data_IF_096821168197
#
_entry.id   IF_096821168197
#
_cell.length_a   1.000
_cell.length_b   1.000
_cell.length_c   1.000
_cell.angle_alpha   90.00
_cell.angle_beta   90.00
_cell.angle_gamma   90.00
#
_symmetry.space_group_name_H-M   'P 1'
#
loop_
_entity.id
_entity.type
_entity.pdbx_description
1 polymer ?
#
# COMPACT_ATOMS: atom_id res chain seq x y z
N UNK A 1 -11.95 -17.19 -42.42
CA UNK A 1 -10.93 -16.62 -42.46
C UNK A 1 -11.46 -15.51 -41.94
N UNK A 2 -10.61 -15.05 -40.26
CA UNK A 2 -10.65 -13.53 -39.83
C UNK A 2 -11.45 -13.88 -38.03
N UNK A 3 -11.86 -14.43 -37.73
CA UNK A 3 -12.92 -14.88 -36.69
C UNK A 3 -12.24 -15.44 -35.49
N UNK A 4 -11.46 -16.49 -35.77
CA UNK A 4 -11.09 -17.72 -35.05
C UNK A 4 -9.68 -17.48 -34.10
N UNK A 5 -8.72 -16.92 -35.10
CA UNK A 5 -7.75 -15.86 -33.66
C UNK A 5 -8.16 -14.92 -33.30
N UNK A 6 -9.27 -14.23 -33.45
CA UNK A 6 -9.52 -13.00 -32.52
C UNK A 6 -10.28 -13.48 -31.33
N UNK A 7 -10.61 -15.33 -31.27
CA UNK A 7 -11.28 -15.07 -29.53
C UNK A 7 -10.17 -16.26 -28.99
N UNK A 8 -8.81 -16.33 -29.90
CA UNK A 8 -7.43 -16.50 -29.34
C UNK A 8 -7.08 -15.57 -28.06
N UNK A 9 -6.87 -14.80 -28.62
CA UNK A 9 -6.10 -13.05 -28.07
C UNK A 9 -7.15 -12.29 -26.97
N UNK A 10 -8.69 -12.95 -27.05
CA UNK A 10 -9.78 -12.17 -25.96
C UNK A 10 -9.59 -13.04 -24.76
N UNK A 11 -9.47 -14.68 -24.41
CA UNK A 11 -8.85 -15.25 -23.20
C UNK A 11 -7.49 -14.70 -22.58
N UNK A 12 -6.68 -14.22 -23.27
CA UNK A 12 -5.64 -13.79 -22.92
C UNK A 12 -5.19 -12.70 -22.24
N UNK A 13 -6.20 -12.09 -21.75
CA UNK A 13 -6.15 -10.96 -20.69
C UNK A 13 -7.62 -11.06 -20.11
N UNK A 14 -8.08 -11.98 -19.37
CA UNK A 14 -8.39 -11.85 -18.37
C UNK A 14 -7.32 -10.87 -17.03
N UNK A 15 -7.10 -10.05 -18.15
CA UNK A 15 -5.52 -9.32 -17.67
C UNK A 15 -5.71 -8.82 -15.86
N UNK A 16 -4.78 -9.23 -15.29
CA UNK A 16 -4.26 -8.95 -14.22
C UNK A 16 -3.76 -10.41 -13.34
N UNK A 17 -4.36 -11.68 -12.85
CA UNK A 17 -4.93 -11.88 -12.00
C UNK A 17 -5.44 -13.48 -12.37
N UNK A 18 -5.70 -14.08 -13.11
CA UNK A 18 -5.88 -15.29 -13.31
C UNK A 18 -4.98 -16.18 -14.21
N UNK A 19 -4.35 -17.30 -13.40
CA UNK A 19 -3.92 -18.52 -14.59
C UNK A 19 -4.63 -18.88 -15.85
N UNK A 20 -3.43 -18.75 -16.92
CA UNK A 20 -3.44 -19.41 -18.27
C UNK A 20 -4.08 -20.50 -18.50
N UNK A 21 -4.20 -21.16 -17.12
CA UNK A 21 -4.89 -22.65 -17.60
C UNK A 21 -6.24 -22.80 -17.04
N UNK A 22 -6.40 -22.02 -16.04
CA UNK A 22 -7.80 -21.55 -15.62
C UNK A 22 -8.75 -20.98 -16.45
N UNK A 23 -7.88 -19.70 -17.19
CA UNK A 23 -9.29 -19.10 -18.19
C UNK A 23 -9.16 -19.85 -19.55
N UNK A 24 -8.54 -20.64 -20.31
CA UNK A 24 -8.92 -21.68 -20.95
C UNK A 24 -9.99 -22.67 -21.21
N UNK A 25 -9.83 -23.42 -19.66
CA UNK A 25 -11.23 -23.99 -19.37
C UNK A 25 -12.25 -23.42 -18.94
N UNK A 26 -12.52 -21.96 -18.83
CA UNK A 26 -13.49 -21.21 -18.65
C UNK A 26 -14.00 -20.85 -19.82
N UNK A 27 -13.01 -20.63 -20.89
CA UNK A 27 -13.31 -19.95 -22.19
C UNK A 27 -14.62 -20.89 -22.91
N UNK A 28 -14.64 -22.14 -22.37
CA UNK A 28 -15.62 -22.93 -23.53
C UNK A 28 -16.72 -22.79 -22.62
N UNK A 29 -17.27 -21.78 -21.66
CA UNK A 29 -18.30 -21.65 -20.59
C UNK A 29 -19.05 -20.59 -20.62
N UNK A 30 -18.06 -19.28 -21.33
CA UNK A 30 -17.87 -17.98 -20.61
C UNK A 30 -18.25 -17.40 -21.79
N UNK A 31 -18.98 -16.47 -22.14
CA UNK A 31 -19.28 -15.62 -23.16
C UNK A 31 -18.72 -14.15 -22.90
N UNK A 32 -18.33 -13.24 -24.45
CA UNK A 32 -17.28 -12.22 -24.59
C UNK A 32 -17.71 -11.39 -22.79
N UNK A 33 -19.38 -10.99 -23.00
CA UNK A 33 -19.73 -10.30 -22.32
C UNK A 33 -19.57 -10.71 -20.27
N UNK A 34 -19.39 -12.18 -20.48
CA UNK A 34 -18.66 -12.90 -19.15
C UNK A 34 -17.50 -12.16 -18.69
N UNK A 35 -16.61 -12.35 -20.01
CA UNK A 35 -15.19 -11.97 -19.53
C UNK A 35 -14.97 -10.75 -19.32
N UNK A 36 -15.59 -9.48 -20.30
CA UNK A 36 -15.47 -8.06 -19.83
C UNK A 36 -16.17 -7.72 -18.46
N UNK A 37 -16.81 -8.59 -17.98
CA UNK A 37 -17.77 -8.62 -16.83
C UNK A 37 -16.53 -8.62 -16.00
N UNK A 38 -16.39 -9.73 -15.88
CA UNK A 38 -15.58 -10.56 -14.52
C UNK A 38 -13.86 -9.61 -15.00
N UNK A 39 -13.71 -9.10 -15.68
CA UNK A 39 -12.15 -8.09 -16.07
C UNK A 39 -12.81 -6.65 -15.17
N UNK A 40 -14.22 -6.45 -15.31
CA UNK A 40 -14.32 -4.76 -15.01
C UNK A 40 -14.31 -5.08 -13.36
N UNK A 41 -14.70 -6.17 -12.98
CA UNK A 41 -14.69 -6.56 -11.38
C UNK A 41 -13.47 -6.80 -10.83
N UNK A 42 -12.29 -7.27 -11.70
CA UNK A 42 -11.35 -7.66 -11.44
C UNK A 42 -10.52 -6.27 -11.08
N UNK A 43 -10.75 -5.20 -12.28
CA UNK A 43 -10.04 -3.67 -11.74
C UNK A 43 -10.29 -3.24 -10.97
N UNK A 44 -11.74 -3.55 -10.74
CA UNK A 44 -12.42 -2.83 -9.37
C UNK A 44 -11.88 -3.52 -7.80
N UNK A 45 -11.91 -4.52 -7.86
CA UNK A 45 -11.60 -5.21 -6.72
C UNK A 45 -9.86 -4.94 -6.46
N UNK A 46 -8.72 -4.45 -7.42
CA UNK A 46 -7.47 -4.40 -7.31
C UNK A 46 -7.40 -2.69 -7.02
N UNK A 47 -7.34 -2.15 -5.18
CA UNK A 47 -6.83 -0.92 -5.09
C UNK A 47 -6.21 -0.30 -5.86
N UNK A 48 -5.73 1.05 -6.69
CA UNK A 48 -5.30 1.53 -7.27
C UNK A 48 -3.49 1.85 -6.51
N UNK A 49 -3.54 2.07 -5.44
CA UNK A 49 -2.22 2.16 -4.39
C UNK A 49 -1.63 0.66 -4.44
N UNK A 50 -1.83 -0.42 -4.56
CA UNK A 50 -1.61 -1.95 -4.63
C UNK A 50 -0.88 -1.92 -6.34
N UNK A 51 -1.66 -1.19 -7.44
CA UNK A 51 -1.20 -1.46 -8.65
C UNK A 51 0.44 -0.41 -8.62
N UNK A 52 0.54 0.86 -7.70
CA UNK A 52 1.42 1.31 -8.14
C UNK A 52 2.80 1.07 -7.36
N UNK A 53 1.96 0.16 -5.94
CA UNK A 53 3.36 -0.30 -5.16
C UNK A 53 3.53 -2.00 -6.05
N UNK A 54 3.06 -2.40 -6.40
CA UNK A 54 3.46 -3.41 -7.87
C UNK A 54 4.57 -3.39 -8.69
N UNK A 55 3.93 -2.07 -9.33
CA UNK A 55 4.72 -1.40 -10.51
C UNK A 55 5.97 -1.23 -10.25
N UNK A 56 5.98 0.10 -8.77
CA UNK A 56 7.39 0.34 -8.44
C UNK A 56 8.41 -0.64 -7.84
N UNK A 57 7.34 -2.03 -7.35
CA UNK A 57 8.53 -2.84 -7.00
C UNK A 57 9.08 -3.40 -8.05
N UNK A 58 8.57 -4.02 -9.06
CA UNK A 58 8.78 -4.65 -10.39
C UNK A 58 10.30 -3.44 -11.17
N UNK A 59 9.83 -2.26 -11.16
CA UNK A 59 10.46 -1.28 -11.50
C UNK A 59 12.20 -1.23 -10.87
N UNK A 60 11.87 -1.60 -9.83
CA UNK A 60 13.16 -1.97 -9.11
C UNK A 60 14.14 -3.44 -8.85
N UNK A 61 13.01 -4.16 -9.23
CA UNK A 61 13.71 -5.65 -9.44
C UNK A 61 14.14 -5.64 -10.98
N UNK A 62 13.72 -4.93 -12.13
CA UNK A 62 13.89 -5.15 -13.26
C UNK A 62 15.39 -4.31 -13.48
N UNK A 63 15.76 -3.14 -13.02
CA UNK A 63 16.52 -2.57 -12.65
C UNK A 63 17.53 -3.07 -11.63
N UNK A 64 17.35 -3.78 -11.19
CA UNK A 64 18.61 -4.23 -10.43
C UNK A 64 19.07 -5.91 -11.27
N UNK A 65 17.71 -6.66 -11.48
CA UNK A 65 18.56 -7.72 -12.49
C UNK A 65 19.08 -7.48 -13.89
N UNK A 66 18.95 -6.12 -14.28
CA UNK A 66 20.06 -5.67 -15.58
C UNK A 66 21.65 -5.12 -14.79
N UNK A 67 21.22 -4.86 -13.91
CA UNK A 67 22.45 -4.12 -13.25
C UNK A 67 23.57 -5.40 -12.31
N UNK A 68 22.31 -6.62 -12.19
CA UNK A 68 23.84 -7.36 -11.36
C UNK A 68 23.56 -8.81 -12.40
N UNK A 69 22.57 -8.91 -13.73
CA UNK A 69 22.83 -10.24 -14.28
C UNK A 69 23.18 -9.55 -15.96
N UNK A 70 23.04 -8.38 -16.01
CA UNK A 70 23.25 -8.04 -17.59
C UNK A 70 21.59 -8.34 -18.18
N UNK A 71 20.52 -8.62 -17.46
CA UNK A 71 19.12 -9.73 -18.20
C UNK A 71 18.42 -9.01 -17.81
N UNK A 72 17.59 -9.17 -18.73
CA UNK A 72 15.38 -8.51 -18.02
C UNK A 72 15.47 -9.58 -16.92
N UNK A 73 14.54 -9.22 -16.25
CA UNK A 73 13.93 -9.62 -14.87
C UNK A 73 13.46 -11.00 -15.72
N UNK A 74 13.75 -11.91 -15.06
CA UNK A 74 13.48 -13.55 -15.20
C UNK A 74 11.54 -13.95 -15.46
N UNK A 75 11.20 -14.64 -16.18
CA UNK A 75 9.99 -15.04 -15.65
C UNK A 75 9.76 -16.48 -16.43
N UNK A 76 9.21 -17.39 -15.66
CA UNK A 76 9.25 -17.31 -14.11
C UNK A 76 10.71 -16.92 -13.64
N UNK A 77 10.80 -16.31 -12.04
CA UNK A 77 11.80 -16.00 -11.49
C UNK A 77 12.93 -17.14 -11.43
N UNK A 78 13.70 -17.32 -11.47
CA UNK A 78 14.87 -18.35 -11.28
C UNK A 78 15.10 -18.35 -10.03
N UNK A 79 15.06 -19.67 -9.42
CA UNK A 79 15.82 -19.56 -7.98
C UNK A 79 16.96 -18.98 -7.32
N UNK A 80 17.88 -18.96 -8.43
CA UNK A 80 19.49 -18.42 -8.52
C UNK A 80 19.24 -17.06 -8.11
N UNK A 81 18.57 -16.36 -8.99
CA UNK A 81 18.49 -14.98 -9.16
C UNK A 81 17.83 -14.48 -7.50
N UNK A 82 16.93 -15.39 -7.28
CA UNK A 82 16.23 -14.65 -6.00
C UNK A 82 17.08 -14.92 -4.57
N UNK A 83 17.63 -15.73 -4.99
CA UNK A 83 18.90 -15.63 -3.66
C UNK A 83 20.04 -14.70 -3.82
N UNK A 84 20.39 -13.83 -5.34
CA UNK A 84 21.19 -13.21 -5.34
C UNK A 84 20.94 -12.07 -4.83
N UNK A 85 19.47 -12.00 -5.17
CA UNK A 85 18.56 -10.80 -5.06
C UNK A 85 18.66 -10.54 -3.40
N UNK A 86 18.36 -11.90 -2.38
CA UNK A 86 18.30 -11.72 -1.00
C UNK A 86 19.92 -11.43 -0.54
N UNK A 87 20.48 -12.22 -1.05
CA UNK A 87 22.44 -12.18 -0.67
C UNK A 87 22.30 -10.09 -0.63
N UNK A 88 22.33 -9.92 -2.00
CA UNK A 88 22.16 -8.39 -2.60
C UNK A 88 22.15 -7.76 -1.42
N UNK A 89 20.52 -7.97 -0.71
CA UNK A 89 20.01 -6.59 -0.21
C UNK A 89 19.40 -7.28 1.23
N UNK A 90 19.54 -8.45 1.98
CA UNK A 90 19.73 -8.93 2.93
C UNK A 90 21.43 -9.27 3.63
N UNK A 91 22.29 -8.54 4.28
CA UNK A 91 23.33 -8.73 4.69
C UNK A 91 23.78 -8.20 5.74
N UNK A 92 25.11 -9.15 6.30
CA UNK A 92 25.33 -8.16 7.93
C UNK A 92 26.08 -6.56 7.23
N UNK A 93 25.45 -5.82 7.71
CA UNK A 93 26.31 -4.07 7.35
C UNK A 93 27.80 -4.03 8.39
N UNK A 94 28.03 -5.07 9.59
CA UNK A 94 29.13 -4.67 10.31
C UNK A 94 30.44 -5.43 9.41
N UNK A 95 29.37 -6.49 9.04
CA UNK A 95 30.52 -7.44 8.23
C UNK A 95 30.78 -7.04 6.98
N UNK A 96 30.24 -6.45 6.18
CA UNK A 96 30.76 -5.94 4.63
C UNK A 96 31.60 -4.93 5.28
N UNK A 97 31.44 -4.17 6.13
CA UNK A 97 32.68 -2.93 6.52
C UNK A 97 33.92 -3.66 7.10
N UNK A 98 34.04 -4.80 7.37
CA UNK A 98 34.82 -5.57 8.16
C UNK A 98 35.59 -6.42 6.92
N UNK A 99 35.14 -6.43 5.80
CA UNK A 99 35.99 -7.11 4.81
C UNK A 99 36.28 -5.84 3.72
N UNK A 100 35.30 -5.15 3.71
CA UNK A 100 35.72 -4.00 2.90
C UNK A 100 37.00 -2.98 3.25
N UNK A 101 37.16 -3.29 5.17
CA UNK A 101 38.60 -2.50 5.46
C UNK A 101 39.72 -3.58 5.36
N UNK A 102 39.40 -4.67 5.35
CA UNK A 102 40.58 -5.75 5.43
C UNK A 102 40.95 -5.56 3.68
N UNK A 103 40.22 -5.47 3.11
CA UNK A 103 41.02 -5.78 1.70
C UNK A 103 39.70 -4.57 0.38
N UNK A 104 40.58 -3.20 -0.27
CA UNK A 104 39.80 -2.48 -1.11
C UNK A 104 39.01 -3.14 -2.19
N UNK A 105 39.77 -4.43 -2.73
CA UNK A 105 39.04 -5.31 -3.83
C UNK A 105 37.93 -6.19 -3.36
N UNK A 106 38.05 -6.37 -2.18
CA UNK A 106 36.63 -7.60 -1.48
C UNK A 106 35.87 -6.77 -1.87
N UNK A 107 34.37 -7.45 -2.84
CA UNK A 107 33.27 -6.89 -3.02
C UNK A 107 32.06 -8.44 -3.13
N UNK A 108 32.70 -9.51 -2.33
CA UNK A 108 32.19 -10.62 -2.20
C UNK A 108 31.23 -10.54 -1.41
N UNK A 109 30.50 -9.67 -0.33
CA UNK A 109 29.76 -9.87 0.20
C UNK A 109 28.66 -8.42 0.62
N UNK A 110 27.52 -8.99 0.42
CA UNK A 110 26.37 -8.22 -0.21
C UNK A 110 26.52 -7.65 -1.37
N UNK A 111 25.60 -6.34 -1.90
CA UNK A 111 25.44 -5.86 -3.17
C UNK A 111 26.87 -5.58 -3.96
N UNK A 112 27.45 -5.83 -4.94
CA UNK A 112 28.53 -5.79 -5.15
C UNK A 112 28.83 -4.04 -5.32
N UNK A 113 29.66 -3.01 -5.23
CA UNK A 113 29.65 -1.80 -5.62
C UNK A 113 29.51 -1.33 -7.45
N UNK A 114 29.76 -2.19 -8.11
CA UNK A 114 29.54 -1.96 -9.48
C UNK A 114 27.74 -1.84 -9.89
N UNK A 115 27.07 -2.90 -9.00
CA UNK A 115 25.27 -2.89 -9.41
C UNK A 115 24.88 -2.30 -8.34
N UNK A 116 25.86 -1.73 -7.19
CA UNK A 116 25.09 -0.91 -6.22
C UNK A 116 25.30 0.85 -6.78
N UNK A 117 26.52 1.40 -7.78
CA UNK A 117 26.89 2.15 -7.94
C UNK A 117 25.83 2.61 -9.75
N UNK A 118 25.65 1.30 -10.74
CA UNK A 118 24.69 1.80 -11.15
C UNK A 118 23.25 2.42 -10.91
N UNK A 119 22.25 1.70 -9.78
CA UNK A 119 21.32 1.35 -8.91
C UNK A 119 21.16 2.98 -8.40
N UNK A 120 22.27 3.53 -8.10
CA UNK A 120 22.61 4.91 -7.45
C UNK A 120 22.34 5.74 -8.33
N UNK A 121 22.96 5.59 -9.17
CA UNK A 121 23.14 6.72 -10.49
C UNK A 121 22.26 6.62 -11.18
N UNK A 122 21.20 5.96 -11.61
CA UNK A 122 19.83 5.35 -11.96
C UNK A 122 18.79 6.07 -11.02
N UNK A 123 18.70 6.41 -9.50
CA UNK A 123 18.30 7.05 -8.71
C UNK A 123 16.95 6.43 -8.66
N UNK A 124 17.39 4.70 -8.28
CA UNK A 124 16.16 3.70 -7.94
C UNK A 124 16.32 3.04 -6.98
N UNK A 125 18.08 3.09 -6.33
CA UNK A 125 19.08 2.88 -4.85
C UNK A 125 18.67 4.41 -4.21
N UNK A 126 17.58 5.06 -3.06
CA UNK A 126 18.21 6.01 -2.87
C UNK A 126 18.61 5.94 -1.50
N UNK A 127 18.60 4.58 -0.79
CA UNK A 127 18.48 4.27 0.69
C UNK A 127 19.63 3.91 0.94
N UNK A 128 19.99 3.72 2.24
CA UNK A 128 21.27 2.83 2.66
C UNK A 128 21.17 1.19 2.28
N UNK A 129 21.50 0.73 2.38
CA UNK A 129 21.84 -0.89 2.48
C UNK A 129 22.24 -1.65 3.83
N UNK A 130 22.29 -2.53 4.45
CA UNK A 130 20.90 -3.77 3.99
C UNK A 130 19.60 -3.17 3.99
N UNK A 131 18.97 -3.48 2.99
CA UNK A 131 17.39 -3.01 3.37
C UNK A 131 16.41 -3.66 4.50
N UNK A 132 15.47 -3.37 5.05
CA UNK A 132 14.60 -3.98 5.80
C UNK A 132 14.44 -4.96 5.17
N UNK A 133 14.06 -6.17 5.65
CA UNK A 133 13.48 -7.50 5.82
C UNK A 133 11.76 -7.40 5.06
N UNK A 134 11.39 -6.97 5.67
CA UNK A 134 9.52 -6.44 5.32
C UNK A 134 9.88 -6.20 3.29
N UNK A 135 10.83 -4.98 3.12
CA UNK A 135 10.74 -4.75 1.57
C UNK A 135 11.56 -5.81 1.01
N UNK A 136 11.69 -6.48 1.54
CA UNK A 136 12.96 -7.20 0.54
C UNK A 136 11.42 -8.57 0.20
N UNK A 137 10.69 -8.53 1.21
CA UNK A 137 9.32 -9.74 1.33
C UNK A 137 8.43 -9.68 0.66
N UNK A 138 8.14 -8.14 0.42
CA UNK A 138 7.34 -6.96 -0.49
C UNK A 138 7.55 -7.40 -1.70
N UNK A 139 8.87 -6.52 -1.98
CA UNK A 139 9.10 -7.31 -3.77
C UNK A 139 8.88 -8.50 -4.21
N UNK A 140 9.49 -9.70 -3.59
CA UNK A 140 9.68 -10.95 -3.71
C UNK A 140 8.34 -11.73 -3.67
N UNK A 141 7.03 -10.93 -3.04
CA UNK A 141 5.63 -11.23 -3.31
C UNK A 141 4.81 -10.29 -4.44
N UNK A 142 5.47 -9.53 -4.88
CA UNK A 142 5.10 -8.96 -6.13
C UNK A 142 5.31 -9.22 -7.08
N UNK A 143 6.88 -9.71 -7.16
CA UNK A 143 7.52 -10.99 -8.04
C UNK A 143 7.07 -11.98 -8.29
N UNK A 144 6.44 -12.84 -7.30
CA UNK A 144 5.52 -14.38 -7.20
C UNK A 144 4.28 -13.75 -7.55
N UNK A 145 3.32 -12.60 -7.59
CA UNK A 145 2.13 -12.52 -7.31
C UNK A 145 2.24 -12.30 -9.49
N UNK A 146 2.77 -11.39 -9.73
CA UNK A 146 3.35 -11.14 -11.04
C UNK A 146 3.05 -12.71 -12.21
N UNK A 147 4.04 -13.24 -11.25
CA UNK A 147 4.54 -14.44 -12.24
C UNK A 147 3.39 -15.74 -11.95
N UNK A 148 3.02 -15.96 -10.77
CA UNK A 148 1.33 -16.29 -10.66
C UNK A 148 -0.05 -15.85 -11.62
N UNK A 149 0.08 -14.72 -12.02
CA UNK A 149 -0.77 -13.96 -13.14
C UNK A 149 -0.40 -14.64 -14.77
N UNK A 150 1.05 -14.48 -14.78
CA UNK A 150 1.60 -15.20 -16.03
C UNK A 150 1.56 -16.44 -16.01
N UNK A 151 0.55 -17.37 -14.93
CA UNK A 151 0.30 -18.85 -15.24
C UNK A 151 1.64 -19.83 -14.63
N UNK A 152 2.68 -18.88 -13.64
CA UNK A 152 3.53 -19.59 -12.92
C UNK A 152 3.47 -19.75 -11.62
N UNK A 153 2.51 -21.16 -11.49
CA UNK A 153 1.81 -21.15 -9.80
C UNK A 153 2.59 -21.76 -8.52
N UNK A 154 3.72 -22.26 -8.99
CA UNK A 154 4.68 -22.36 -7.88
C UNK A 154 5.97 -21.51 -7.83
N UNK A 155 5.96 -20.52 -8.56
CA UNK A 155 6.49 -19.57 -8.02
C UNK A 155 6.85 -18.75 -7.26
N UNK A 156 8.45 -19.14 -6.28
CA UNK A 156 8.94 -18.88 -5.64
C UNK A 156 8.54 -19.79 -3.88
N UNK A 157 7.90 -20.92 -4.37
CA UNK A 157 7.18 -21.89 -3.47
C UNK A 157 8.56 -22.21 -2.92
N UNK A 158 9.58 -22.50 -3.27
CA UNK A 158 10.85 -23.51 -3.10
C UNK A 158 11.12 -23.61 -1.48
N UNK A 159 11.34 -24.28 -1.06
CA UNK A 159 11.48 -24.75 0.98
C UNK A 159 12.96 -23.91 1.26
N UNK A 160 13.98 -23.94 -0.13
CA UNK A 160 15.45 -23.54 0.16
C UNK A 160 15.33 -21.64 0.46
N UNK A 161 14.19 -21.04 -0.44
CA UNK A 161 14.08 -19.84 -0.69
C UNK A 161 13.42 -18.85 0.49
N UNK A 162 12.70 -20.24 1.35
CA UNK A 162 11.84 -19.66 2.52
C UNK A 162 12.99 -19.80 4.00
N UNK A 163 14.34 -20.56 3.55
CA UNK A 163 14.89 -20.65 4.59
C UNK A 163 15.72 -19.74 4.88
N UNK A 164 16.53 -19.81 3.41
CA UNK A 164 17.38 -18.41 2.70
C UNK A 164 16.75 -16.60 3.90
N UNK A 165 15.56 -16.71 3.35
CA UNK A 165 14.70 -15.40 3.51
C UNK A 165 14.50 -15.58 5.31
N UNK A 166 14.11 -16.63 5.64
CA UNK A 166 13.81 -16.56 7.29
C UNK A 166 15.58 -16.41 7.63
N UNK A 167 16.79 -16.84 7.37
CA UNK A 167 18.05 -16.97 7.99
C UNK A 167 18.69 -15.43 8.34
N UNK A 168 18.19 -14.72 6.59
CA UNK A 168 19.09 -13.57 6.31
C UNK A 168 18.00 -12.67 7.22
N UNK A 169 16.46 -12.62 7.11
CA UNK A 169 15.52 -11.72 8.42
C UNK A 169 16.12 -11.80 9.54
N UNK A 170 16.72 -13.11 9.94
CA UNK A 170 16.78 -13.34 11.78
C UNK A 170 18.24 -12.22 11.47
N UNK A 171 19.18 -12.72 10.41
CA UNK A 171 20.92 -11.93 10.69
C UNK A 171 20.79 -10.57 11.00
N UNK A 172 19.58 -10.23 10.16
CA UNK A 172 19.16 -8.70 9.56
C UNK A 172 19.56 -7.43 11.66
N UNK A 173 19.97 -6.82 11.43
CA UNK A 173 20.42 -5.85 12.87
C UNK A 173 19.60 -4.69 12.78
N UNK A 174 18.01 -5.11 11.63
CA UNK A 174 17.11 -3.95 11.19
C UNK A 174 16.30 -4.03 12.51
N UNK A 175 16.20 -3.04 13.47
CA UNK A 175 15.40 -2.77 14.53
C UNK A 175 14.09 -2.14 13.99
N UNK A 176 12.78 -2.88 13.73
CA UNK A 176 11.37 -2.36 14.05
C UNK A 176 10.96 -1.03 14.41
N UNK A 177 11.62 -0.41 14.47
CA UNK A 177 11.22 1.38 14.80
C UNK A 177 9.67 1.81 14.58
N UNK A 178 8.91 2.05 15.19
CA UNK A 178 7.48 2.66 15.31
C UNK A 178 7.79 3.86 14.37
N UNK A 179 7.15 4.66 13.86
CA UNK A 179 7.23 6.18 12.87
C UNK A 179 6.65 7.11 13.78
N UNK A 180 6.56 6.70 15.16
CA UNK A 180 6.58 7.77 16.31
C UNK A 180 7.13 6.98 17.48
N UNK A 181 8.07 7.35 18.13
CA UNK A 181 8.53 7.04 19.68
C UNK A 181 6.86 6.96 20.45
N UNK A 182 6.44 8.24 20.18
CA UNK A 182 5.39 8.56 21.16
C UNK A 182 4.09 8.99 20.40
N UNK A 183 2.52 7.75 21.31
CA UNK A 183 1.75 7.78 21.00
C UNK A 183 1.27 9.10 21.10
N UNK A 184 0.34 9.78 20.22
CA UNK A 184 -0.80 11.36 19.96
C UNK A 184 -1.26 10.83 21.46
N UNK A 185 -1.06 11.45 22.74
CA UNK A 185 -2.48 11.72 23.68
C UNK A 185 -3.32 12.95 23.54
N UNK A 186 -4.10 12.71 24.50
CA UNK A 186 -5.59 13.92 24.36
C UNK A 186 -4.84 15.04 24.82
N UNK A 187 -3.85 15.11 25.73
CA UNK A 187 -2.97 16.10 26.12
C UNK A 187 -2.63 16.94 24.98
N UNK A 188 -1.77 16.55 23.97
CA UNK A 188 -0.60 16.58 22.98
C UNK A 188 -2.06 17.28 22.06
N UNK A 189 -2.76 16.59 21.56
CA UNK A 189 -3.85 16.74 20.74
C UNK A 189 -4.50 18.07 21.01
N UNK A 190 -4.71 18.31 22.21
CA UNK A 190 -5.37 19.67 22.86
C UNK A 190 -4.54 20.95 22.88
N UNK A 191 -3.64 20.10 23.03
CA UNK A 191 -2.26 22.03 22.56
C UNK A 191 -2.11 21.80 21.23
N UNK A 192 -2.43 21.11 19.91
CA UNK A 192 -2.67 21.18 18.91
C UNK A 192 -3.84 22.01 18.11
N UNK A 193 -4.76 21.76 18.77
CA UNK A 193 -6.09 22.15 18.47
C UNK A 193 -6.68 23.59 19.14
N UNK A 194 -5.99 23.60 20.42
CA UNK A 194 -6.00 24.23 21.35
C UNK A 194 -6.87 24.05 22.36
N UNK A 195 -7.58 25.25 23.46
CA UNK A 195 -8.31 23.94 24.36
C UNK A 195 -9.77 24.43 24.23
N UNK A 196 -10.21 25.05 23.41
CA UNK A 196 -11.37 25.25 23.26
C UNK A 196 -12.51 24.28 22.77
N UNK A 197 -13.60 23.86 23.73
CA UNK A 197 -14.31 23.15 23.67
C UNK A 197 -14.95 22.96 22.17
N UNK A 198 -15.69 24.37 21.65
CA UNK A 198 -16.22 24.61 20.60
C UNK A 198 -15.27 25.36 19.40
N UNK A 199 -15.35 25.38 18.58
CA UNK A 199 -14.48 26.72 17.56
C UNK A 199 -15.36 28.04 17.38
N UNK A 200 -14.73 28.88 17.41
CA UNK A 200 -15.85 30.45 16.94
C UNK A 200 -14.77 30.23 15.20
N UNK A 201 -15.58 30.89 14.76
CA UNK A 201 -15.61 31.50 13.11
C UNK A 201 -14.57 32.62 13.19
N UNK A 202 -15.15 33.21 14.40
CA UNK A 202 -14.75 34.70 14.37
C UNK A 202 -13.26 34.47 14.83
N UNK A 203 -12.91 33.70 15.46
CA UNK A 203 -11.13 33.27 15.69
C UNK A 203 -10.16 32.56 15.10
N UNK A 204 -11.30 31.40 14.02
CA UNK A 204 -10.21 30.50 13.41
C UNK A 204 -10.64 30.53 12.16
N UNK A 205 -9.99 30.01 11.10
CA UNK A 205 -10.10 29.85 9.65
C UNK A 205 -10.58 28.70 9.52
N UNK A 206 -11.17 28.69 8.44
CA UNK A 206 -11.87 27.73 7.87
C UNK A 206 -10.81 26.31 7.63
N UNK A 207 -8.92 26.57 7.44
CA UNK A 207 -8.39 25.63 7.74
C UNK A 207 -8.52 25.10 8.88
N UNK A 208 -8.13 26.11 10.01
CA UNK A 208 -7.81 25.53 10.97
C UNK A 208 -9.24 24.63 11.81
N UNK A 209 -10.57 24.89 11.91
CA UNK A 209 -12.14 24.11 11.73
C UNK A 209 -11.34 22.72 10.80
N UNK A 210 -11.50 22.89 9.78
CA UNK A 210 -11.30 21.55 9.43
C UNK A 210 -9.95 20.98 9.92
N UNK A 211 -9.14 21.41 9.96
CA UNK A 211 -7.58 20.37 10.39
C UNK A 211 -7.82 20.48 11.76
N UNK A 212 -8.46 20.86 12.45
CA UNK A 212 -9.00 20.25 14.01
C UNK A 212 -10.35 19.62 13.97
N UNK A 213 -10.87 19.63 13.06
CA UNK A 213 -12.53 18.51 12.78
C UNK A 213 -11.71 17.07 12.63
N UNK A 214 -10.56 17.19 11.41
CA UNK A 214 -9.97 16.11 10.72
C UNK A 214 -8.82 15.32 12.42
N UNK A 215 -8.33 16.21 13.11
CA UNK A 215 -7.53 15.32 14.55
C UNK A 215 -8.68 15.49 15.24
N UNK A 216 -9.19 15.76 15.78
CA UNK A 216 -10.86 14.95 16.46
C UNK A 216 -11.46 13.91 16.13
N UNK A 217 -11.72 13.99 15.40
CA UNK A 217 -12.50 12.50 14.58
C UNK A 217 -11.60 11.92 14.30
N UNK A 218 -10.55 12.21 14.17
CA UNK A 218 -9.37 10.82 13.61
C UNK A 218 -8.89 10.25 15.41
N UNK A 219 -9.20 11.04 16.21
CA UNK A 219 -8.59 10.58 17.83
C UNK A 219 -9.75 10.11 18.21
N UNK A 220 -11.11 10.46 18.38
CA UNK A 220 -12.11 10.09 18.72
C UNK A 220 -12.86 9.16 18.66
N UNK A 221 -12.25 8.55 16.94
CA UNK A 221 -12.92 7.17 17.07
C UNK A 221 -12.32 6.20 17.11
N UNK A 222 -11.29 6.42 17.85
CA UNK A 222 -10.40 5.30 17.62
C UNK A 222 -8.95 5.07 16.86
N UNK A 223 -8.36 6.03 16.68
CA UNK A 223 -7.29 6.19 15.74
C UNK A 223 -7.17 5.78 14.23
N UNK A 224 -8.10 6.84 13.32
CA UNK A 224 -8.03 6.47 12.01
C UNK A 224 -7.02 6.30 11.11
N UNK A 225 -7.10 6.02 10.05
CA UNK A 225 -6.06 6.26 8.87
C UNK A 225 -6.51 7.30 8.04
N UNK A 226 -5.65 7.86 7.95
CA UNK A 226 -5.68 9.17 7.12
C UNK A 226 -6.39 8.99 5.68
N UNK A 227 -5.77 7.89 5.29
CA UNK A 227 -6.75 7.27 4.00
C UNK A 227 -8.08 7.51 4.48
N UNK A 228 -8.81 6.96 5.51
CA UNK A 228 -10.00 6.35 5.99
C UNK A 228 -10.70 7.71 6.45
N UNK A 229 -9.73 8.42 6.76
CA UNK A 229 -10.26 10.43 6.97
C UNK A 229 -10.24 11.28 5.72
N UNK A 230 -9.78 11.05 4.73
CA UNK A 230 -9.51 11.70 3.71
C UNK A 230 -10.57 11.30 2.43
N UNK A 231 -10.95 10.29 2.81
CA UNK A 231 -12.32 9.77 1.74
C UNK A 231 -13.49 9.46 2.72
N UNK A 232 -13.83 10.81 3.97
CA UNK A 232 -14.99 10.53 4.76
C UNK A 232 -15.84 11.33 3.72
N UNK A 233 -17.31 11.43 3.52
CA UNK A 233 -17.91 12.53 2.64
C UNK A 233 -19.04 12.47 3.42
N UNK A 234 -19.64 14.16 2.76
CA UNK A 234 -20.65 14.29 3.66
C UNK A 234 -21.90 13.70 3.98
N UNK A 235 -22.36 12.74 3.06
CA UNK A 235 -23.82 12.42 2.76
C UNK A 235 -23.35 11.28 3.32
N UNK A 236 -21.97 10.49 3.96
CA UNK A 236 -21.73 9.46 4.83
C UNK A 236 -22.24 10.05 6.80
N UNK A 237 -22.65 11.51 6.65
CA UNK A 237 -22.72 11.92 8.06
C UNK A 237 -23.94 12.00 8.71
N UNK A 238 -24.39 11.09 9.64
CA UNK A 238 -26.05 11.75 9.97
C UNK A 238 -26.27 12.17 11.37
N UNK A 239 -27.22 12.93 12.17
CA UNK A 239 -27.85 13.08 13.07
C UNK A 239 -27.56 11.55 14.39
N UNK A 240 -27.47 11.48 15.36
CA UNK A 240 -27.78 10.58 16.21
C UNK A 240 -28.13 11.49 17.50
N UNK A 241 -29.55 10.78 18.55
CA UNK A 241 -29.77 11.07 19.64
C UNK A 241 -30.25 12.27 19.65
N UNK A 242 -31.25 12.74 18.62
CA UNK A 242 -31.42 14.11 18.15
C UNK A 242 -30.67 15.61 17.93
N UNK A 243 -29.24 14.85 17.58
CA UNK A 243 -28.69 15.86 17.28
C UNK A 243 -27.26 16.28 18.27
N UNK A 244 -27.44 14.81 19.63
CA UNK A 244 -26.43 15.64 20.59
C UNK A 244 -25.01 14.78 20.00
N UNK A 245 -25.07 13.81 18.80
CA UNK A 245 -23.88 13.13 18.81
C UNK A 245 -23.99 13.15 17.12
N UNK A 246 -22.92 12.53 16.06
CA UNK A 246 -22.82 12.46 14.67
C UNK A 246 -22.84 10.89 14.52
N UNK A 247 -23.24 10.51 13.55
CA UNK A 247 -22.92 8.82 12.87
C UNK A 247 -21.80 9.01 11.58
N UNK A 248 -20.70 8.59 11.58
CA UNK A 248 -20.69 8.69 10.20
C UNK A 248 -20.14 7.33 9.83
N UNK A 249 -20.81 6.63 8.78
CA UNK A 249 -20.91 5.40 7.85
C UNK A 249 -19.30 5.59 7.27
N UNK A 250 -18.35 4.41 7.52
CA UNK A 250 -17.06 4.36 6.87
C UNK A 250 -17.61 3.41 5.49
N UNK A 251 -16.91 3.33 4.41
CA UNK A 251 -17.18 2.79 3.19
C UNK A 251 -16.46 1.61 3.73
N UNK A 252 -15.91 0.95 2.55
CA UNK A 252 -15.12 -0.50 2.81
C UNK A 252 -13.60 -0.05 2.94
N UNK A 253 -12.86 -0.66 4.03
CA UNK A 253 -11.63 -0.05 4.14
C UNK A 253 -10.90 -1.35 3.99
N UNK A 254 -9.58 -2.05 3.95
CA UNK A 254 -8.54 -2.76 3.46
C UNK A 254 -9.12 -3.79 4.65
N UNK A 255 -9.37 -3.88 5.78
CA UNK A 255 -9.78 -4.23 7.37
C UNK A 255 -11.02 -4.26 8.22
N UNK A 256 -11.99 -3.37 6.90
CA UNK A 256 -13.72 -4.18 7.72
C UNK A 256 -14.51 -3.81 6.31
N UNK A 257 -15.34 -5.03 6.30
CA UNK A 257 -15.94 -5.48 5.31
C UNK A 257 -16.87 -4.64 5.60
N UNK A 258 -17.76 -3.47 4.92
CA UNK A 258 -19.30 -2.96 5.27
C UNK A 258 -20.04 -4.15 5.12
N UNK A 259 -20.26 -4.12 6.61
CA UNK A 259 -22.04 -4.83 6.88
C UNK A 259 -22.69 -3.50 7.13
N UNK A 260 -23.98 -3.15 6.54
CA UNK A 260 -24.47 -2.46 7.08
C UNK A 260 -25.46 -2.34 8.45
N UNK A 261 -25.13 -1.29 8.71
CA UNK A 261 -25.18 -0.98 10.61
C UNK A 261 -23.70 -0.38 11.18
N UNK A 262 -22.61 -0.75 10.66
CA UNK A 262 -21.11 -0.31 11.09
C UNK A 262 -20.60 1.25 10.87
N UNK A 263 -20.72 1.88 12.23
CA UNK A 263 -20.88 3.72 11.88
C UNK A 263 -20.27 3.84 13.08
N UNK A 264 -19.62 4.86 13.05
CA UNK A 264 -18.30 5.65 13.69
C UNK A 264 -19.33 6.12 14.61
N UNK A 265 -19.69 6.48 16.08
CA UNK A 265 -19.77 7.35 16.96
C UNK A 265 -19.11 8.51 17.13
N UNK A 266 -19.43 10.05 16.93
CA UNK A 266 -18.54 10.98 17.08
C UNK A 266 -19.62 12.34 18.46
N UNK A 267 -18.91 12.27 19.54
CA UNK A 267 -19.36 13.10 20.48
C UNK A 267 -18.50 13.95 21.14
N UNK A 268 -19.17 14.72 21.58
CA UNK A 268 -18.24 16.19 22.95
C UNK A 268 -17.57 16.71 21.78
N UNK A 269 -16.35 17.13 22.05
CA UNK A 269 -15.30 18.12 21.08
C UNK A 269 -15.54 17.94 20.26
N UNK A 270 -15.33 16.38 19.23
CA UNK A 270 -15.20 16.15 18.18
C UNK A 270 -16.28 16.64 16.85
N UNK A 271 -17.65 15.79 17.67
CA UNK A 271 -18.84 16.20 17.18
C UNK A 271 -18.82 18.37 17.49
N UNK A 272 -18.46 18.94 18.39
CA UNK A 272 -18.20 20.11 18.41
C UNK A 272 -18.05 20.89 16.99
N UNK A 273 -16.59 20.72 16.73
CA UNK A 273 -16.11 20.75 16.01
C UNK A 273 -16.37 20.33 14.24
N UNK A 274 -16.81 19.19 13.89
CA UNK A 274 -17.52 18.68 13.09
C UNK A 274 -19.02 19.26 12.87
N UNK A 275 -19.79 19.86 13.73
CA UNK A 275 -20.69 20.57 13.20
C UNK A 275 -20.61 21.83 12.98
N UNK A 276 -19.29 22.77 13.25
CA UNK A 276 -19.01 24.07 12.98
C UNK A 276 -18.49 24.12 11.30
N UNK A 277 -17.74 22.75 11.00
CA UNK A 277 -16.87 22.59 9.72
C UNK A 277 -18.34 22.38 8.70
N UNK A 278 -19.17 21.64 8.93
CA UNK A 278 -20.43 21.28 8.15
C UNK A 278 -21.24 22.86 7.89
N UNK A 279 -21.48 23.58 8.97
CA UNK A 279 -22.09 25.01 9.35
C UNK A 279 -21.29 25.72 8.27
N UNK A 280 -19.97 25.67 7.76
CA UNK A 280 -18.91 26.64 7.44
C UNK A 280 -19.07 26.31 6.17
N UNK A 281 -19.48 24.91 5.45
CA UNK A 281 -19.19 24.31 4.36
C UNK A 281 -20.90 25.15 3.52
N UNK A 282 -21.68 24.86 4.92
CA UNK A 282 -22.96 25.28 4.33
C UNK A 282 -23.30 26.83 3.34
N UNK A 283 -22.59 27.58 4.68
CA UNK A 283 -21.97 28.67 4.25
C UNK A 283 -21.27 28.92 2.63
N UNK A 284 -20.93 28.59 2.55
CA UNK A 284 -19.83 28.26 1.37
C UNK A 284 -20.80 27.95 -0.11
N UNK A 285 -21.37 26.91 0.03
CA UNK A 285 -22.33 26.29 -0.78
C UNK A 285 -23.58 25.66 -0.20
N UNK A 286 -24.86 26.32 -0.56
CA UNK A 286 -26.06 25.87 0.32
C UNK A 286 -26.33 24.35 -0.21
N UNK A 287 -26.01 23.55 -1.62
CA UNK A 287 -26.38 22.58 -1.87
C UNK A 287 -25.87 21.49 -1.19
N UNK A 288 -24.55 21.97 -0.80
CA UNK A 288 -24.11 20.78 0.16
C UNK A 288 -24.90 20.21 0.88
N UNK A 289 -25.88 20.29 2.06
CA UNK A 289 -27.15 20.40 3.07
C UNK A 289 -28.42 19.77 2.51
N UNK A 290 -28.73 19.65 1.28
CA UNK A 290 -29.87 19.11 1.01
C UNK A 290 -30.04 17.70 0.53
N UNK A 291 -28.78 16.51 0.95
CA UNK A 291 -28.68 15.47 0.66
C UNK A 291 -29.05 14.63 2.46
N UNK A 292 -29.81 15.26 2.98
CA UNK A 292 -29.88 14.74 4.14
C UNK A 292 -31.47 13.36 3.57
#
# INVERSE_FOLDING_TARGET
>A
MLDSDRFENVAGALTELMPVEAAERLATHLTTGDVETLRDLVRAAVPDNTIRAVASDLGYLEAWARAATGEPLAWPPAEADVLKFIAHHLFRAEERKARREASEDTDDYGMPRAVEFTLREQGILRGALPHAPATVARRLSSWRRVAQVKGYEDALSSSVLRRALNAASKASTHQKRPKSETAITRNVLYQLVGEKEKPSQELLSLREIRDGTLLLVGFGTGGRRRSELGTLRIENVFDLDEGKARGIHIGRTKTTNATDGEYLVVTGRADAYLKAWLEALAKQDPAITNGA
#
